data_IF_757172036141
#
_entry.id   IF_757172036141
#
_cell.length_a   1.000
_cell.length_b   1.000
_cell.length_c   1.000
_cell.angle_alpha   90.00
_cell.angle_beta   90.00
_cell.angle_gamma   90.00
#
_symmetry.space_group_name_H-M   'P 1'
#
loop_
_entity.id
_entity.type
_entity.pdbx_description
1 polymer ?
#
# COMPACT_ATOMS: atom_id res chain seq x y z
N UNK A 1 19.85 -5.33 -8.45
CA UNK A 1 19.00 -4.49 -8.29
C UNK A 1 18.74 -3.12 -9.10
N UNK A 2 19.52 -2.74 -9.54
CA UNK A 2 19.85 -1.20 -10.47
C UNK A 2 19.19 -1.41 -11.59
N UNK A 3 18.49 -2.91 -12.49
CA UNK A 3 17.41 -3.06 -13.28
C UNK A 3 16.28 -3.26 -13.09
N UNK A 4 16.02 -3.24 -12.16
CA UNK A 4 14.96 -3.78 -11.49
C UNK A 4 13.95 -1.90 -11.07
N UNK A 5 14.65 -1.42 -9.90
CA UNK A 5 14.76 -0.05 -9.90
C UNK A 5 14.49 0.99 -11.20
N UNK A 6 15.77 1.02 -12.29
CA UNK A 6 15.12 1.97 -13.38
C UNK A 6 13.71 1.25 -14.11
N UNK A 7 13.52 -0.25 -14.04
CA UNK A 7 12.43 -0.53 -14.49
C UNK A 7 11.01 0.06 -13.98
N UNK A 8 11.23 -0.23 -12.84
CA UNK A 8 10.22 0.30 -11.76
C UNK A 8 9.90 1.82 -11.90
N UNK A 9 11.10 2.76 -12.03
CA UNK A 9 10.75 4.15 -12.21
C UNK A 9 10.77 4.32 -13.50
N UNK A 10 10.80 3.53 -14.26
CA UNK A 10 10.13 3.95 -16.31
C UNK A 10 8.90 3.52 -15.97
N UNK A 11 8.48 2.65 -15.27
CA UNK A 11 6.60 2.20 -15.08
C UNK A 11 6.05 3.67 -14.32
N UNK A 12 6.72 4.06 -13.11
CA UNK A 12 5.83 4.82 -12.54
C UNK A 12 5.93 6.20 -13.50
N UNK A 13 6.98 6.52 -14.27
CA UNK A 13 7.26 7.72 -15.30
C UNK A 13 5.71 7.61 -16.19
N UNK A 14 5.71 6.42 -16.95
CA UNK A 14 4.76 5.76 -18.02
C UNK A 14 3.54 6.07 -17.83
N UNK A 15 3.05 5.73 -15.95
CA UNK A 15 1.91 5.76 -15.57
C UNK A 15 1.89 7.87 -15.21
N UNK A 16 2.85 8.11 -15.08
CA UNK A 16 2.48 9.92 -14.86
C UNK A 16 2.23 10.66 -16.36
N UNK A 17 2.89 10.25 -17.06
CA UNK A 17 2.97 10.92 -18.72
C UNK A 17 1.29 10.56 -18.90
N UNK A 18 0.93 9.21 -18.60
CA UNK A 18 -0.36 9.00 -19.11
C UNK A 18 -1.48 9.48 -18.63
N UNK A 19 -1.25 9.76 -17.12
CA UNK A 19 -2.35 9.67 -16.25
C UNK A 19 -3.04 11.27 -15.47
N UNK A 20 -0.89 11.58 -15.54
CA UNK A 20 -0.72 13.11 -14.91
C UNK A 20 -0.71 12.90 -13.32
N UNK A 21 -1.06 13.96 -12.22
CA UNK A 21 -0.58 13.83 -10.61
C UNK A 21 -1.65 12.74 -10.20
N UNK A 22 -2.65 12.32 -10.65
CA UNK A 22 -3.86 12.12 -10.18
C UNK A 22 -3.69 10.40 -9.72
N UNK A 23 -2.91 9.72 -10.67
CA UNK A 23 -2.90 8.34 -10.20
C UNK A 23 -1.55 7.98 -9.48
N UNK A 24 -1.03 7.42 -8.59
CA UNK A 24 0.13 6.71 -8.25
C UNK A 24 0.53 5.42 -8.87
N UNK A 25 2.12 5.05 -8.75
CA UNK A 25 2.31 3.69 -9.14
C UNK A 25 3.38 3.40 -7.91
N UNK A 26 2.81 2.20 -7.40
CA UNK A 26 3.69 0.96 -6.91
C UNK A 26 3.82 -0.15 -7.43
N UNK A 27 5.39 -0.76 -7.35
CA UNK A 27 5.59 -1.65 -7.64
C UNK A 27 5.97 -2.77 -6.31
N UNK A 28 5.24 -3.72 -5.97
CA UNK A 28 5.76 -5.22 -4.76
C UNK A 28 5.87 -6.29 -5.38
N UNK A 29 7.48 -6.45 -5.38
CA UNK A 29 8.16 -7.00 -6.16
C UNK A 29 8.03 -8.88 -5.25
N UNK A 30 7.80 -8.66 -4.80
CA UNK A 30 7.91 -9.87 -3.55
C UNK A 30 7.11 -9.71 -1.83
N UNK A 31 6.76 -10.92 -1.46
CA UNK A 31 6.37 -10.25 -0.18
C UNK A 31 7.00 -10.82 1.34
N UNK A 32 8.27 -10.85 0.97
CA UNK A 32 8.74 -10.65 1.96
C UNK A 32 9.92 -9.65 2.52
N UNK A 33 10.46 -8.99 3.58
CA UNK A 33 11.48 -7.95 3.59
C UNK A 33 11.74 -6.90 3.12
N UNK A 34 12.27 -7.52 2.18
CA UNK A 34 12.80 -6.55 0.64
C UNK A 34 11.57 -5.83 0.10
N UNK A 35 10.58 -6.85 -0.75
CA UNK A 35 9.70 -6.44 -0.91
C UNK A 35 8.50 -4.97 -0.79
N UNK A 36 8.55 -5.96 0.80
CA UNK A 36 7.96 -4.82 1.57
C UNK A 36 8.42 -3.53 2.53
N UNK A 37 9.84 -3.36 1.62
CA UNK A 37 10.77 -2.14 2.48
C UNK A 37 10.46 -1.00 1.04
N UNK A 38 11.07 -1.97 -0.29
CA UNK A 38 10.52 -0.98 -1.60
C UNK A 38 9.06 -0.45 -1.87
N UNK A 39 8.17 -1.49 -1.59
CA UNK A 39 6.97 -0.92 -1.70
C UNK A 39 6.49 -0.10 -0.62
N UNK A 40 6.68 0.62 0.79
CA UNK A 40 6.54 1.68 1.60
C UNK A 40 7.56 2.44 1.24
N UNK A 41 8.49 2.66 0.67
CA UNK A 41 8.76 3.95 0.52
C UNK A 41 8.15 4.46 -1.48
N UNK A 42 7.75 3.63 -1.82
CA UNK A 42 6.97 3.83 -3.11
C UNK A 42 5.39 4.46 -2.68
N UNK A 43 5.04 3.67 -1.86
CA UNK A 43 3.85 3.85 -1.04
C UNK A 43 3.61 5.40 -0.53
N UNK A 44 4.65 5.80 0.13
CA UNK A 44 4.88 7.30 1.16
C UNK A 44 4.82 8.17 -0.21
N UNK A 45 5.29 7.73 -1.35
CA UNK A 45 5.55 8.72 -2.43
C UNK A 45 4.33 8.74 -3.84
N UNK A 46 3.51 8.02 -3.85
CA UNK A 46 2.94 7.88 -4.69
C UNK A 46 1.30 7.30 -4.21
N UNK A 47 1.00 7.58 -3.08
CA UNK A 47 -0.08 7.41 -2.18
C UNK A 47 -0.28 9.11 -1.45
N UNK A 48 -0.18 9.77 -1.91
CA UNK A 48 -0.10 11.28 -1.14
C UNK A 48 -1.46 12.04 -1.30
N UNK A 49 -1.84 12.59 -0.61
CA UNK A 49 -3.85 13.80 -0.58
C UNK A 49 -3.65 13.87 -1.92
N UNK A 50 -2.59 14.25 -3.32
CA UNK A 50 -3.14 14.55 -4.26
C UNK A 50 -3.21 13.52 -5.16
N UNK A 51 -3.48 11.94 -4.86
CA UNK A 51 -3.65 11.18 -5.60
C UNK A 51 -5.08 10.65 -5.47
N UNK A 52 -5.93 10.41 -6.61
CA UNK A 52 -7.04 9.42 -6.26
C UNK A 52 -6.91 8.26 -6.66
N UNK A 53 -6.16 7.82 -7.55
CA UNK A 53 -6.17 6.67 -7.43
C UNK A 53 -4.32 6.14 -7.30
N UNK A 54 -4.54 4.67 -7.13
CA UNK A 54 -3.10 4.55 -6.79
C UNK A 54 -2.85 2.47 -7.82
N UNK A 55 -1.97 2.76 -8.68
CA UNK A 55 -2.11 1.41 -9.12
C UNK A 55 -0.83 0.47 -8.17
N UNK A 56 -1.11 -0.49 -7.54
CA UNK A 56 -0.08 -1.45 -7.17
C UNK A 56 0.12 -2.72 -8.05
N UNK A 57 1.18 -2.87 -8.33
CA UNK A 57 1.80 -3.89 -9.70
C UNK A 57 2.49 -4.87 -8.62
N UNK A 58 2.10 -6.27 -9.01
CA UNK A 58 2.27 -7.70 -8.50
C UNK A 58 2.76 -8.64 -9.16
N UNK A 59 3.06 -7.50 -10.42
CA UNK A 59 3.49 -9.10 -11.23
C UNK A 59 4.93 -9.41 -11.31
N UNK A 60 5.21 -10.33 -11.59
CA UNK A 60 6.49 -11.86 -11.13
C UNK A 60 6.61 -11.78 -9.35
N UNK A 61 5.53 -11.70 -8.94
CA UNK A 61 5.52 -11.55 -7.08
C UNK A 61 5.29 -13.22 -6.74
N UNK A 62 6.36 -13.48 -6.34
CA UNK A 62 6.02 -15.08 -6.20
C UNK A 62 5.59 -15.54 -4.60
N UNK A 63 5.19 -14.69 -3.80
CA UNK A 63 4.79 -14.62 -2.32
C UNK A 63 5.96 -14.21 -1.94
N UNK A 64 5.29 -14.84 -0.21
CA UNK A 64 6.42 -14.75 0.83
C UNK A 64 5.36 -14.60 1.91
N UNK A 65 5.41 -13.21 2.87
CA UNK A 65 4.68 -13.68 4.09
C UNK A 65 4.30 -12.51 4.72
N UNK A 66 4.32 -11.26 3.40
CA UNK A 66 3.86 -9.75 4.72
C UNK A 66 2.56 -9.71 4.26
N UNK A 67 1.85 -10.07 3.34
CA UNK A 67 0.25 -9.96 2.75
C UNK A 67 -0.61 -9.08 4.42
N UNK A 68 -0.39 -9.57 5.38
CA UNK A 68 -0.86 -8.97 6.52
C UNK A 68 -0.88 -7.40 6.33
N UNK A 69 0.53 -7.24 6.35
CA UNK A 69 0.99 -5.58 6.62
C UNK A 69 0.59 -4.92 5.29
N UNK A 70 0.72 -5.43 4.39
CA UNK A 70 0.50 -4.66 2.90
C UNK A 70 -1.28 -4.33 3.01
N UNK A 71 -2.09 -5.79 3.35
CA UNK A 71 -3.24 -5.60 3.35
C UNK A 71 -3.93 -4.09 4.44
N UNK A 72 -3.62 -4.26 5.57
CA UNK A 72 -3.82 -3.06 6.55
C UNK A 72 -3.00 -1.33 6.35
N UNK A 73 -2.13 -1.24 5.27
CA UNK A 73 -1.72 -0.29 4.69
C UNK A 73 -2.81 0.08 3.86
N UNK A 74 -3.29 -0.83 2.85
CA UNK A 74 -4.47 -0.83 1.53
C UNK A 74 -5.85 -0.31 2.15
N UNK A 75 -5.93 -0.76 2.82
CA UNK A 75 -7.27 -1.36 3.57
C UNK A 75 -7.42 0.33 4.53
N UNK A 76 -6.19 1.13 4.83
CA UNK A 76 -6.96 2.25 5.51
C UNK A 76 -7.33 3.32 4.64
N UNK A 77 -8.91 3.37 4.95
CA UNK A 77 -9.52 4.45 4.42
C UNK A 77 -8.83 5.86 4.35
N UNK A 78 -9.14 7.39 3.59
CA UNK A 78 -8.71 8.60 3.64
C UNK A 78 -9.92 8.89 4.23
N UNK A 79 -10.52 9.55 5.56
CA UNK A 79 -11.34 10.12 6.53
C UNK A 79 -11.25 11.20 5.75
N UNK A 80 -10.39 12.03 5.33
CA UNK A 80 -10.07 13.43 5.67
C UNK A 80 -8.99 14.21 5.24
N UNK A 81 -8.99 15.66 5.35
CA UNK A 81 -7.84 16.26 5.21
C UNK A 81 -7.83 17.08 6.36
N UNK A 82 -6.63 17.33 6.48
CA UNK A 82 -5.76 18.09 7.56
C UNK A 82 -5.63 19.66 6.58
N UNK A 83 -6.32 20.76 7.17
CA UNK A 83 -5.77 22.38 6.22
C UNK A 83 -5.49 23.21 6.97
N UNK A 84 -4.31 23.27 7.18
CA UNK A 84 -2.94 24.15 8.01
C UNK A 84 -3.78 25.79 7.47
N UNK A 85 -3.78 26.66 8.42
CA UNK A 85 -3.47 27.96 8.37
C UNK A 85 -2.48 28.13 7.52
N UNK A 86 -1.28 27.69 7.23
CA UNK A 86 -0.41 28.07 6.54
C UNK A 86 0.21 26.82 6.05
N UNK A 87 0.47 26.27 4.87
CA UNK A 87 0.94 25.39 4.13
C UNK A 87 0.24 24.41 3.54
N UNK A 88 0.59 22.98 3.19
CA UNK A 88 -0.15 22.25 2.25
C UNK A 88 -1.50 21.36 2.83
N UNK A 89 -2.53 21.14 2.59
CA UNK A 89 -3.54 20.32 2.80
C UNK A 89 -2.46 18.67 3.02
N UNK A 90 -3.04 17.68 3.91
CA UNK A 90 -2.14 16.56 4.33
C UNK A 90 -3.77 15.60 4.40
N UNK A 91 -3.61 14.55 3.86
CA UNK A 91 -4.44 13.53 4.24
C UNK A 91 -4.60 13.03 5.74
N UNK A 92 -5.75 12.89 6.45
CA UNK A 92 -5.91 11.72 7.70
C UNK A 92 -6.81 10.73 7.17
N UNK A 93 -6.33 9.61 7.58
CA UNK A 93 -4.64 9.38 8.37
C UNK A 93 -3.70 9.65 7.13
N UNK A 94 -2.22 10.41 7.58
CA UNK A 94 -1.11 10.47 7.40
C UNK A 94 -0.61 9.27 5.85
N UNK A 95 -0.72 7.95 6.18
CA UNK A 95 -0.51 7.38 5.22
C UNK A 95 -1.53 6.46 4.68
N UNK A 96 -2.88 6.49 4.40
CA UNK A 96 -4.14 6.72 3.86
C UNK A 96 -3.78 5.89 2.60
N UNK A 97 -4.32 5.01 1.94
CA UNK A 97 -4.30 5.12 0.44
C UNK A 97 -5.17 5.38 0.28
N UNK A 98 -5.13 5.92 -1.38
CA UNK A 98 -6.21 6.61 -2.63
C UNK A 98 -7.52 5.49 -2.50
N UNK A 99 -8.66 6.91 -2.36
CA UNK A 99 -10.19 6.19 -2.22
C UNK A 99 -9.96 4.90 -3.76
N UNK A 100 -9.39 4.98 -4.83
CA UNK A 100 -9.55 3.99 -6.13
C UNK A 100 -8.27 3.12 -5.58
N UNK A 101 -8.25 2.04 -5.87
CA UNK A 101 -7.08 1.06 -6.09
C UNK A 101 -7.20 0.00 -7.45
N UNK A 102 -6.26 0.10 -8.29
CA UNK A 102 -5.82 -0.77 -9.01
C UNK A 102 -4.75 -1.76 -8.66
N UNK A 103 -5.16 -3.04 -8.32
CA UNK A 103 -4.00 -4.17 -8.65
C UNK A 103 -3.72 -4.70 -9.76
N UNK A 104 -2.42 -4.71 -10.17
CA UNK A 104 -2.14 -5.31 -11.35
C UNK A 104 -1.89 -6.44 -11.18
N UNK A 105 -1.91 -8.00 -12.01
CA UNK A 105 -2.15 -8.94 -11.81
C UNK A 105 -1.20 -9.48 -12.95
N UNK A 106 -0.65 -10.65 -13.15
CA UNK A 106 -0.42 -11.85 -13.72
C UNK A 106 -0.16 -13.24 -13.79
N UNK A 107 0.28 -14.13 -14.22
CA UNK A 107 0.01 -15.14 -14.53
C UNK A 107 1.48 -15.93 -13.47
N UNK A 108 2.07 -15.24 -13.56
CA UNK A 108 3.47 -15.30 -12.19
C UNK A 108 3.34 -14.49 -10.80
N UNK A 109 2.11 -14.13 -10.57
CA UNK A 109 1.93 -13.43 -9.24
C UNK A 109 1.33 -15.18 -8.66
N UNK A 110 1.78 -15.10 -7.61
CA UNK A 110 1.37 -16.79 -6.89
C UNK A 110 1.23 -16.23 -5.13
N UNK A 111 0.89 -17.22 -4.06
CA UNK A 111 1.07 -17.64 -3.24
C UNK A 111 0.22 -16.03 -2.39
N UNK A 112 1.14 -15.61 -1.45
CA UNK A 112 0.81 -14.64 -0.46
C UNK A 112 0.27 -13.50 -1.75
N UNK A 113 0.93 -13.02 -2.72
CA UNK A 113 0.44 -12.21 -3.41
C UNK A 113 -0.97 -12.37 -3.63
N UNK A 114 -1.03 -13.99 -4.35
CA UNK A 114 -3.03 -13.91 -4.53
C UNK A 114 -3.61 -13.86 -3.78
N UNK A 115 -3.40 -14.14 -1.74
CA UNK A 115 -4.17 -13.79 -0.93
C UNK A 115 -4.40 -12.17 -0.95
N UNK A 116 -3.83 -11.08 -1.19
CA UNK A 116 -3.94 -9.99 -1.22
C UNK A 116 -4.92 -9.69 -2.17
N UNK A 117 -4.72 -10.20 -3.25
CA UNK A 117 -5.24 -9.82 -4.80
C UNK A 117 -6.94 -10.27 -4.29
N UNK A 118 -7.40 -11.97 -3.68
CA UNK A 118 -8.33 -12.32 -3.35
C UNK A 118 -9.33 -11.26 -2.64
N UNK A 119 -8.27 -10.66 -1.56
CA UNK A 119 -8.76 -9.94 -0.28
C UNK A 119 -9.50 -8.88 -0.66
N UNK A 120 -8.42 -7.94 -1.70
CA UNK A 120 -9.23 -6.59 -2.70
C UNK A 120 -10.50 -6.91 -3.01
N UNK A 121 -10.13 -8.07 -4.16
CA UNK A 121 -11.13 -8.01 -4.57
C UNK A 121 -12.78 -8.35 -3.89
N UNK A 122 -12.64 -9.39 -3.42
CA UNK A 122 -14.13 -9.80 -2.34
C UNK A 122 -14.19 -8.91 -1.49
N UNK A 123 -13.80 -7.88 -0.98
CA UNK A 123 -13.99 -6.51 -0.30
C UNK A 123 -14.36 -5.16 -0.97
N UNK A 124 -14.52 -5.57 -2.62
CA UNK A 124 -14.43 -4.62 -3.78
C UNK A 124 -13.66 -3.38 -3.49
N UNK A 125 -12.33 -3.95 -2.53
CA UNK A 125 -11.67 -2.58 -2.29
C UNK A 125 -10.52 -1.80 -3.66
N UNK A 126 -10.30 -3.05 -4.43
CA UNK A 126 -9.30 -3.02 -5.44
C UNK A 126 -10.26 -3.54 -7.10
N UNK A 127 -9.46 -3.21 -8.05
CA UNK A 127 -10.10 -3.37 -9.66
C UNK A 127 -8.89 -4.13 -9.72
N UNK A 128 -8.83 -5.70 -9.99
CA UNK A 128 -7.82 -6.45 -11.11
C UNK A 128 -7.72 -6.29 -12.33
N UNK A 129 -6.54 -5.66 -12.74
CA UNK A 129 -6.42 -5.83 -14.22
C UNK A 129 -5.00 -6.69 -13.91
N UNK A 130 -5.58 -7.34 -15.67
CA UNK A 130 -3.85 -8.30 -16.09
C UNK A 130 -4.01 -9.60 -16.54
N UNK A 131 -3.92 -10.10 -15.92
CA UNK A 131 -4.20 -11.77 -16.29
C UNK A 131 -3.93 -12.76 -15.21
N UNK A 132 -5.23 -14.20 -15.22
CA UNK A 132 -5.16 -14.50 -14.09
C UNK A 132 -4.00 -15.00 -13.45
N UNK A 133 -4.09 -15.11 -12.08
CA UNK A 133 -2.27 -15.35 -11.14
C UNK A 133 -2.49 -17.05 -11.60
N UNK A 134 -1.10 -17.42 -11.05
CA UNK A 134 -0.73 -18.61 -10.92
C UNK A 134 -1.51 -20.22 -10.53
N UNK A 135 -2.09 -19.83 -8.93
CA UNK A 135 -3.10 -20.44 -8.62
C UNK A 135 -2.24 -21.44 -7.52
N UNK A 136 -1.52 -20.96 -6.65
CA UNK A 136 -0.69 -21.84 -5.89
C UNK A 136 -0.49 -21.22 -4.52
N UNK A 137 -1.26 -21.59 -3.36
CA UNK A 137 -1.16 -21.06 -2.40
C UNK A 137 -1.70 -21.90 -1.01
N UNK A 138 -0.41 -22.87 -1.26
CA UNK A 138 0.57 -23.38 -0.02
C UNK A 138 1.23 -23.09 0.57
N UNK A 139 1.11 -23.66 1.97
CA UNK A 139 2.79 -23.03 2.65
C UNK A 139 3.36 -24.15 2.89
N UNK A 140 4.84 -23.95 2.81
CA UNK A 140 5.82 -25.29 2.28
C UNK A 140 6.16 -25.38 3.39
N UNK A 141 6.23 -26.42 3.63
CA UNK A 141 6.95 -27.54 4.87
C UNK A 141 8.50 -28.00 4.14
N UNK A 142 9.47 -28.19 4.81
CA UNK A 142 10.53 -28.43 4.90
C UNK A 142 11.00 -29.37 5.61
N UNK A 143 11.91 -30.83 4.98
CA UNK A 143 12.22 -32.32 5.75
C UNK A 143 13.79 -32.28 5.24
N UNK A 144 14.94 -32.32 5.83
CA UNK A 144 15.99 -32.88 5.73
C UNK A 144 16.38 -34.28 5.70
N UNK A 145 16.55 -35.08 5.03
CA UNK A 145 17.03 -36.57 4.92
C UNK A 145 18.52 -36.61 5.72
N UNK A 146 18.51 -38.16 5.59
CA UNK A 146 20.10 -38.62 6.24
C UNK A 146 21.34 -37.99 6.03
N UNK A 147 20.91 -37.40 4.44
CA UNK A 147 21.69 -37.49 3.66
C UNK A 147 22.20 -36.07 3.17
N UNK A 148 21.91 -35.16 3.78
CA UNK A 148 21.44 -33.53 4.09
C UNK A 148 20.59 -33.37 2.77
N UNK A 149 19.85 -33.57 1.95
CA UNK A 149 18.72 -33.45 1.24
C UNK A 149 17.93 -32.71 2.08
N UNK A 150 17.58 -31.70 1.38
CA UNK A 150 16.16 -30.76 1.97
C UNK A 150 15.26 -30.88 0.78
N UNK A 151 14.15 -31.85 1.52
CA UNK A 151 12.64 -31.98 0.41
C UNK A 151 11.30 -30.81 1.02
N UNK A 152 11.09 -30.01 0.05
CA UNK A 152 10.07 -29.24 0.16
C UNK A 152 8.97 -29.72 -0.15
N UNK A 153 7.89 -29.76 0.38
CA UNK A 153 6.48 -29.92 0.56
C UNK A 153 5.61 -29.48 1.08
N UNK A 154 4.30 -29.19 0.14
CA UNK A 154 3.33 -29.03 0.69
C UNK A 154 2.44 -29.02 2.03
N UNK A 155 2.61 -27.93 2.89
CA UNK A 155 2.38 -28.46 4.43
C UNK A 155 1.43 -28.06 4.27
N UNK A 156 0.28 -27.14 4.16
CA UNK A 156 -0.87 -26.35 4.53
C UNK A 156 -1.28 -25.81 3.53
N UNK A 157 -2.63 -25.99 2.43
CA UNK A 157 -3.32 -25.25 1.83
C UNK A 157 -4.52 -24.22 2.31
N UNK A 158 -4.27 -23.32 2.05
CA UNK A 158 -5.72 -22.10 2.26
C UNK A 158 -6.81 -22.11 1.99
N UNK A 159 -7.65 -22.37 3.00
CA UNK A 159 -9.34 -22.63 2.94
C UNK A 159 -9.37 -21.40 3.00
N UNK A 160 -10.06 -20.59 2.52
CA UNK A 160 -11.06 -19.42 2.13
C UNK A 160 -12.34 -19.32 3.06
N UNK A 161 -12.37 -18.36 3.63
CA UNK A 161 -13.93 -18.55 4.50
C UNK A 161 -15.52 -18.47 3.70
N UNK A 162 -15.12 -17.82 2.73
CA UNK A 162 -16.67 -17.55 1.75
C UNK A 162 -15.87 -18.67 0.61
N UNK A 163 -15.20 -18.80 -0.12
CA UNK A 163 -15.17 -19.72 -0.93
C UNK A 163 -14.38 -20.79 -0.85
N UNK A 164 -14.12 -21.54 0.70
CA UNK A 164 -13.27 -22.51 0.13
C UNK A 164 -11.85 -22.70 -0.23
N UNK A 165 -11.84 -23.56 -0.75
CA UNK A 165 -10.33 -23.93 -1.78
C UNK A 165 -10.39 -23.26 -3.18
N UNK A 166 -11.53 -22.46 -3.61
CA UNK A 166 -11.54 -22.00 -4.41
C UNK A 166 -10.46 -21.36 -5.41
N UNK A 167 -9.26 -20.73 -5.07
CA UNK A 167 -8.01 -20.33 -5.71
C UNK A 167 -7.10 -21.75 -5.70
N UNK A 168 -6.78 -22.25 -5.07
CA UNK A 168 -5.90 -23.41 -5.04
C UNK A 168 -5.98 -24.12 -6.64
N UNK A 169 -4.93 -23.99 -7.36
CA UNK A 169 -4.81 -24.52 -9.12
C UNK A 169 -6.11 -24.15 -9.85
N UNK A 170 -6.52 -23.10 -8.99
CA UNK A 170 -7.13 -22.19 -10.26
C UNK A 170 -6.68 -20.62 -10.79
N UNK A 171 -6.09 -19.93 -9.27
CA UNK A 171 -5.86 -18.92 -9.38
C UNK A 171 -6.94 -17.84 -9.37
N UNK A 172 -6.89 -16.15 -9.18
CA UNK A 172 -7.90 -15.09 -9.39
C UNK A 172 -7.71 -14.54 -10.66
N UNK A 173 -9.20 -14.33 -10.87
CA UNK A 173 -9.39 -14.02 -11.70
C UNK A 173 -9.26 -12.60 -12.28
N UNK A 174 -9.05 -11.52 -13.06
CA UNK A 174 -8.64 -10.49 -13.28
C UNK A 174 -10.40 -9.80 -13.38
N UNK A 175 -10.68 -8.49 -12.58
CA UNK A 175 -12.11 -7.63 -13.67
C UNK A 175 -11.55 -7.37 -14.98
N UNK A 176 -10.60 -7.10 -15.20
CA UNK A 176 -10.48 -6.40 -16.51
C UNK A 176 -8.96 -7.15 -17.22
N UNK A 177 -9.37 -8.16 -17.74
CA UNK A 177 -8.92 -9.02 -18.80
C UNK A 177 -7.92 -8.23 -19.66
N UNK A 178 -6.53 -8.10 -19.68
CA UNK A 178 -5.25 -7.77 -20.23
C UNK A 178 -4.27 -8.75 -20.32
N UNK A 179 -4.36 -9.66 -20.92
CA UNK A 179 -3.40 -10.93 -21.06
C UNK A 179 -2.01 -10.35 -22.41
N UNK A 180 -0.64 -10.81 -21.65
CA UNK A 180 0.12 -10.53 -22.46
C UNK A 180 0.19 -10.89 -23.86
N UNK A 181 0.24 -10.49 -24.80
CA UNK A 181 0.15 -10.19 -26.45
C UNK A 181 1.63 -11.45 -27.24
N UNK A 182 0.99 -12.98 -27.62
CA UNK A 182 1.88 -14.11 -27.76
C UNK A 182 3.20 -13.30 -28.58
N UNK A 183 3.44 -12.12 -29.12
CA UNK A 183 4.58 -11.46 -29.43
C UNK A 183 3.79 -9.94 -30.37
N UNK A 184 4.55 -9.13 -30.32
CA UNK A 184 5.03 -7.83 -31.23
C UNK A 184 4.37 -6.49 -30.95
N UNK A 185 3.64 -6.45 -29.65
CA UNK A 185 3.86 -4.99 -29.53
C UNK A 185 4.61 -4.57 -28.29
N UNK A 186 5.44 -3.34 -28.73
CA UNK A 186 6.84 -2.74 -27.63
C UNK A 186 5.99 -2.30 -26.72
N UNK A 187 4.75 -2.32 -26.05
CA UNK A 187 4.29 -1.62 -25.25
C UNK A 187 3.56 -2.68 -23.74
N UNK A 188 4.19 -2.18 -22.67
CA UNK A 188 3.37 -3.05 -21.88
C UNK A 188 1.54 -2.86 -21.73
N UNK A 189 1.32 -3.45 -22.56
CA UNK A 189 -0.15 -3.70 -22.57
C UNK A 189 -1.00 -3.62 -21.53
N UNK A 190 -0.28 -4.29 -20.47
CA UNK A 190 -0.79 -4.40 -19.17
C UNK A 190 -0.92 -2.99 -18.10
N UNK A 191 0.21 -2.46 -17.77
CA UNK A 191 0.45 -1.34 -17.48
C UNK A 191 -0.82 -0.26 -18.62
N UNK A 192 -0.62 -0.29 -19.36
CA UNK A 192 -1.57 0.66 -20.17
C UNK A 192 -3.37 0.55 -19.49
N UNK A 193 -3.46 -0.67 -19.51
CA UNK A 193 -4.88 -1.24 -18.99
C UNK A 193 -5.11 -0.64 -17.57
N UNK A 194 -3.87 -0.95 -16.85
CA UNK A 194 -3.89 -0.57 -15.75
C UNK A 194 -4.33 0.98 -15.49
N UNK A 195 -3.49 1.73 -16.48
CA UNK A 195 -3.04 3.20 -16.44
C UNK A 195 -4.40 3.56 -16.53
N UNK A 196 -5.56 2.74 -17.74
CA UNK A 196 -6.58 3.27 -18.03
C UNK A 196 -7.78 3.00 -17.45
N UNK A 197 -7.83 2.10 -16.33
CA UNK A 197 -8.77 2.02 -15.67
C UNK A 197 -8.38 2.45 -14.50
N UNK A 198 -7.23 3.27 -14.07
CA UNK A 198 -6.98 3.72 -12.52
C UNK A 198 -7.28 5.45 -12.96
N UNK A 199 -6.69 5.85 -14.09
CA UNK A 199 -7.56 7.02 -14.77
C UNK A 199 -8.81 7.20 -15.01
N UNK A 200 -9.60 5.97 -15.15
CA UNK A 200 -11.40 6.64 -15.34
C UNK A 200 -11.53 6.21 -13.66
N UNK A 201 -11.27 5.85 -12.53
CA UNK A 201 -11.49 5.67 -11.03
C UNK A 201 -10.95 6.99 -10.48
N UNK A 202 -9.89 7.11 -11.19
CA UNK A 202 -9.88 8.75 -10.67
C UNK A 202 -10.91 9.77 -10.87
N UNK A 203 -10.91 9.78 -12.26
CA UNK A 203 -12.65 10.85 -12.38
C UNK A 203 -13.16 11.11 -11.62
N UNK A 204 -13.73 9.56 -11.39
CA UNK A 204 -15.01 9.50 -10.75
C UNK A 204 -14.58 9.62 -9.36
N UNK A 205 -13.84 9.32 -8.66
CA UNK A 205 -13.14 10.27 -7.31
C UNK A 205 -13.37 11.85 -7.46
N UNK A 206 -12.91 12.39 -8.48
CA UNK A 206 -13.04 13.70 -8.04
C UNK A 206 -14.63 14.37 -8.55
N UNK A 207 -15.41 13.88 -9.39
CA UNK A 207 -16.15 13.93 -9.10
C UNK A 207 -17.31 13.92 -8.45
N UNK A 208 -17.34 12.84 -7.37
CA UNK A 208 -17.81 12.57 -6.08
C UNK A 208 -16.97 13.93 -5.35
N UNK A 209 -16.03 13.89 -5.29
CA UNK A 209 -15.85 15.46 -4.18
C UNK A 209 -16.10 16.11 -4.45
N UNK A 210 -15.85 16.70 -6.21
CA UNK A 210 -16.57 17.70 -6.18
C UNK A 210 -17.88 17.90 -6.11
N UNK A 211 -18.77 17.06 -6.10
CA UNK A 211 -20.42 17.11 -5.97
C UNK A 211 -20.33 17.18 -4.32
N UNK A 212 -19.48 16.68 -3.35
CA UNK A 212 -19.72 16.95 -2.33
C UNK A 212 -19.39 18.15 -1.53
N UNK A 213 -18.31 18.64 -2.15
CA UNK A 213 -18.23 20.10 -1.83
C UNK A 213 -18.70 20.94 -2.10
N UNK A 214 -19.81 21.25 -3.33
CA UNK A 214 -21.03 21.40 -3.65
C UNK A 214 -21.74 21.32 -2.92
N UNK A 215 -22.21 20.40 -1.93
CA UNK A 215 -23.11 20.37 -1.14
C UNK A 215 -23.26 20.33 0.24
N UNK A 216 -21.61 20.52 0.40
CA UNK A 216 -21.27 20.69 2.34
C UNK A 216 -20.79 21.73 2.30
N UNK A 217 -21.12 22.92 1.82
CA UNK A 217 -20.47 24.87 1.81
C UNK A 217 -20.62 24.51 3.51
N UNK A 218 -19.32 24.68 3.99
CA UNK A 218 -18.88 24.32 5.27
C UNK A 218 -19.61 25.40 6.21
N UNK A 219 -20.39 25.27 7.43
CA UNK A 219 -20.90 26.32 8.12
C UNK A 219 -19.58 26.94 8.91
N UNK A 220 -19.12 28.05 8.95
CA UNK A 220 -18.23 28.79 9.52
C UNK A 220 -18.06 28.12 10.86
N UNK A 221 -16.76 27.29 11.11
CA UNK A 221 -16.66 26.83 12.45
C UNK A 221 -17.05 27.40 13.39
N UNK A 222 -17.80 27.30 15.02
CA UNK A 222 -17.89 27.82 15.77
C UNK A 222 -16.37 28.31 16.19
N UNK A 223 -16.45 29.60 16.38
CA UNK A 223 -15.46 30.15 16.83
C UNK A 223 -15.09 29.47 18.23
N UNK A 224 -13.97 28.41 18.28
CA UNK A 224 -13.14 28.28 19.56
C UNK A 224 -12.24 29.16 20.11
N UNK A 225 -12.47 29.44 21.54
CA UNK A 225 -11.35 29.94 22.21
C UNK A 225 -9.69 29.16 22.42
N UNK A 226 -9.10 29.07 21.19
CA UNK A 226 -7.76 28.98 20.90
C UNK A 226 -6.78 29.10 21.88
N UNK A 227 -6.74 28.71 23.23
CA UNK A 227 -6.24 29.05 24.30
C UNK A 227 -4.31 28.63 23.90
N UNK A 228 -3.19 29.81 23.65
CA UNK A 228 -2.07 28.96 23.05
C UNK A 228 -1.72 28.70 24.75
N UNK A 229 -1.45 27.18 24.81
CA UNK A 229 -1.00 26.98 26.28
C UNK A 229 0.73 27.28 26.03
N UNK A 230 1.55 28.04 26.74
CA UNK A 230 2.98 28.27 26.27
C UNK A 230 3.35 27.63 27.35
N UNK A 231 4.34 26.50 27.45
CA UNK A 231 5.20 25.82 28.48
C UNK A 231 6.42 25.92 28.74
N UNK A 232 7.28 27.01 29.41
CA UNK A 232 8.26 27.12 29.51
C UNK A 232 9.10 26.30 29.42
N UNK A 233 10.48 25.38 28.80
CA UNK A 233 11.21 24.54 29.22
C UNK A 233 11.73 23.95 30.50
N UNK A 234 11.87 25.14 30.87
CA UNK A 234 13.21 25.83 32.36
C UNK A 234 12.38 25.32 33.58
N UNK A 235 11.28 24.63 33.74
CA UNK A 235 10.83 24.17 34.89
C UNK A 235 11.64 22.44 35.73
N UNK A 236 12.21 21.88 34.97
CA UNK A 236 12.90 20.96 35.29
C UNK A 236 13.84 20.81 35.20
N UNK A 237 14.78 22.00 35.34
CA UNK A 237 16.16 21.46 35.11
C UNK A 237 17.10 22.30 36.77
N UNK A 238 16.20 22.97 37.61
CA UNK A 238 16.45 23.24 39.19
C UNK A 238 16.09 22.18 40.05
N UNK A 239 15.15 21.26 40.10
CA UNK A 239 14.92 20.71 41.26
C UNK A 239 16.08 19.69 41.02
N UNK A 240 16.87 19.10 39.91
CA UNK A 240 17.55 18.08 39.98
C UNK A 240 19.20 18.54 40.92
N UNK A 241 19.21 19.61 40.62
CA UNK A 241 20.53 20.30 41.21
C UNK A 241 20.86 20.30 42.32
N UNK A 242 19.32 20.87 43.52
CA UNK A 242 19.12 21.11 44.23
C UNK A 242 19.01 20.15 45.44
N UNK A 243 18.81 19.10 44.86
CA UNK A 243 18.77 17.87 45.66
C UNK A 243 19.71 16.92 45.97
N UNK A 244 20.99 17.38 45.35
CA UNK A 244 22.17 16.50 45.02
C UNK A 244 23.18 17.12 46.07
N UNK A 245 22.97 19.20 45.92
CA UNK A 245 24.18 19.48 46.87
C UNK A 245 23.53 19.33 48.70
N UNK A 246 22.11 19.10 48.71
CA UNK A 246 21.75 18.74 50.51
C UNK A 246 22.82 17.29 50.51
N UNK A 247 22.41 16.59 49.52
CA UNK A 247 22.65 15.19 50.21
C UNK A 247 24.16 14.76 50.75
N UNK A 248 25.06 15.89 49.45
CA UNK A 248 26.72 15.68 49.91
C UNK A 248 27.01 16.68 50.86
N UNK A 249 26.30 17.60 51.67
CA UNK A 249 26.76 17.98 52.81
C UNK A 249 26.37 17.39 54.15
N UNK A 250 25.84 16.21 54.00
CA UNK A 250 25.08 15.64 55.48
C UNK A 250 26.43 14.19 55.47
N UNK A 251 27.26 14.26 54.56
CA UNK A 251 27.62 12.80 54.37
C UNK A 251 29.51 12.79 54.70
N UNK A 252 29.50 14.27 54.75
CA UNK A 252 30.92 14.59 55.69
C UNK A 252 31.09 16.04 56.21
N UNK A 253 31.15 15.46 57.59
CA UNK A 253 31.59 16.11 58.76
C UNK A 253 30.09 17.36 58.94
#
# INVERSE_FOLDING_TARGET
RARYLEWAAANRRAVREQCGRAVGYVHLADMEERGYEDFCRGFLVDARSDRDALIIDVRGNEGGSVSDLVLQRLCLPRLGHEAPAHGQCTQLPEHAAPPALVLLIDEHTSSDAEVVAYYLASEGRATLVGARTWGGVFAMGVTELADGTEVFHPECRMHLIKDGWAIENVGVSPHVCAPWPPSGEPCDVQLRAAAHTAAALAREVAAAHASDAESSQLEPLPRRQQHWSVRPQTAAIDASSKQNEAEQHEACE
#
